data_IF_648146497831
#
_entry.id   IF_648146497831
#
_cell.length_a   1.000
_cell.length_b   1.000
_cell.length_c   1.000
_cell.angle_alpha   90.00
_cell.angle_beta   90.00
_cell.angle_gamma   90.00
#
_symmetry.space_group_name_H-M   'P 1'
#
loop_
_entity.id
_entity.type
_entity.pdbx_description
1 polymer ?
#
# COMPACT_ATOMS: atom_id res chain seq x y z
N UNK A 1 5.69 -10.32 -6.19
CA UNK A 1 4.44 -10.91 -5.61
C UNK A 1 3.80 -9.21 -5.00
N UNK A 2 2.60 -9.66 -4.66
CA UNK A 2 1.71 -8.10 -4.57
C UNK A 2 2.58 -7.15 -3.26
N UNK A 3 3.87 -7.66 -2.62
CA UNK A 3 4.70 -6.88 -1.82
C UNK A 3 5.32 -5.42 -3.11
N UNK A 4 5.83 -6.43 -3.69
CA UNK A 4 7.06 -5.65 -4.60
C UNK A 4 6.16 -4.83 -5.41
N UNK A 5 5.23 -5.31 -5.99
CA UNK A 5 4.34 -3.89 -6.96
C UNK A 5 4.10 -3.22 -6.30
N UNK A 6 3.84 -3.08 -5.20
CA UNK A 6 3.22 -2.26 -3.82
C UNK A 6 4.53 -1.25 -3.49
N UNK A 7 5.35 -2.16 -3.26
CA UNK A 7 6.65 -0.84 -3.00
C UNK A 7 6.86 -0.08 -4.27
N UNK A 8 7.31 -0.59 -5.84
CA UNK A 8 6.86 0.15 -6.80
C UNK A 8 6.03 1.15 -6.94
N UNK A 9 5.09 1.30 -6.73
CA UNK A 9 3.22 1.53 -6.87
C UNK A 9 3.73 3.17 -5.65
N UNK A 10 3.98 2.66 -4.52
CA UNK A 10 4.67 3.66 -3.60
C UNK A 10 5.65 4.49 -4.17
N UNK A 11 6.62 4.09 -5.16
CA UNK A 11 7.98 5.05 -4.78
C UNK A 11 7.35 5.88 -5.91
N UNK A 12 6.40 5.49 -7.21
CA UNK A 12 5.62 6.69 -7.83
C UNK A 12 5.46 8.07 -7.16
N UNK A 13 4.89 7.68 -5.66
CA UNK A 13 4.93 8.89 -4.82
C UNK A 13 5.80 9.60 -4.22
N UNK A 14 6.59 10.34 -3.36
CA UNK A 14 6.32 11.18 -2.44
C UNK A 14 6.44 11.12 -1.10
N UNK A 15 6.20 10.86 0.27
CA UNK A 15 6.11 10.08 1.26
C UNK A 15 5.55 11.64 2.15
N UNK A 16 5.40 12.60 1.35
CA UNK A 16 4.49 13.95 1.84
C UNK A 16 2.94 13.82 0.84
N UNK A 17 3.26 13.22 -0.26
CA UNK A 17 2.00 13.27 -1.10
C UNK A 17 1.27 11.70 -0.65
N UNK A 18 2.37 11.18 -0.33
CA UNK A 18 1.24 9.99 0.38
C UNK A 18 0.43 10.12 1.47
N UNK A 19 1.31 10.91 2.55
CA UNK A 19 0.65 11.32 3.74
C UNK A 19 -0.67 12.31 3.50
N UNK A 20 -0.65 12.96 2.70
CA UNK A 20 -1.52 14.05 2.24
C UNK A 20 -2.70 13.67 1.85
N UNK A 21 -2.37 12.48 0.60
CA UNK A 21 -3.81 12.19 0.05
C UNK A 21 -4.07 10.74 0.98
N UNK A 22 -3.31 10.21 1.67
CA UNK A 22 -3.71 8.74 2.48
C UNK A 22 -4.35 9.15 4.14
N UNK A 23 -3.66 10.34 4.71
CA UNK A 23 -3.49 10.64 6.14
C UNK A 23 -2.63 9.24 7.21
N UNK A 24 -1.36 8.46 6.04
CA UNK A 24 -0.84 7.27 6.78
C UNK A 24 0.62 8.32 7.57
N UNK A 25 0.92 7.79 8.65
CA UNK A 25 1.83 8.03 9.25
C UNK A 25 3.40 8.59 7.99
N UNK A 26 4.12 9.14 8.86
CA UNK A 26 5.27 8.99 7.99
C UNK A 26 5.84 7.36 8.14
N UNK A 27 6.60 7.16 8.95
CA UNK A 27 6.77 5.96 9.56
C UNK A 27 6.42 4.64 9.00
N UNK A 28 5.28 4.75 8.96
CA UNK A 28 4.06 3.47 8.47
C UNK A 28 4.28 3.97 6.96
N UNK A 29 4.57 4.77 6.24
CA UNK A 29 4.76 5.11 4.86
C UNK A 29 6.40 4.80 4.29
N UNK A 30 7.35 5.31 5.04
CA UNK A 30 8.90 4.28 5.06
C UNK A 30 8.79 3.02 5.00
N UNK A 31 8.39 1.87 6.17
CA UNK A 31 8.00 0.60 6.33
C UNK A 31 7.44 0.05 5.06
N UNK A 32 6.26 1.00 4.44
CA UNK A 32 6.09 0.35 3.60
C UNK A 32 6.48 0.14 1.91
N UNK A 33 7.46 1.52 1.85
CA UNK A 33 8.51 1.95 0.52
C UNK A 33 9.50 0.78 0.88
N UNK A 34 9.76 0.40 2.06
CA UNK A 34 10.93 -0.13 2.17
C UNK A 34 10.90 -2.08 2.15
N UNK A 35 9.36 -2.31 1.89
CA UNK A 35 9.23 -3.66 1.69
C UNK A 35 8.99 -4.19 3.39
N UNK A 36 8.76 -3.40 4.48
CA UNK A 36 8.70 -3.83 5.67
C UNK A 36 7.35 -3.90 6.29
N UNK A 37 7.08 -5.64 6.68
CA UNK A 37 6.15 -5.67 7.11
C UNK A 37 4.69 -5.50 6.63
N UNK A 38 4.02 -5.60 5.68
CA UNK A 38 2.54 -5.49 4.83
C UNK A 38 1.42 -6.17 5.72
N UNK A 39 1.70 -5.77 6.52
CA UNK A 39 0.11 -5.56 7.69
C UNK A 39 -0.93 -5.30 6.60
N UNK A 40 -2.08 -5.89 5.32
CA UNK A 40 -2.91 -5.15 5.18
C UNK A 40 -3.58 -5.00 6.03
N UNK A 41 -4.04 -3.97 6.97
CA UNK A 41 -4.94 -3.49 7.68
C UNK A 41 -6.16 -2.36 6.88
N UNK A 42 -7.10 -2.12 7.86
CA UNK A 42 -7.77 -1.32 7.27
C UNK A 42 -7.69 -0.26 6.61
N UNK A 43 -7.11 0.69 7.08
CA UNK A 43 -6.29 1.66 6.88
C UNK A 43 -5.35 2.03 5.72
N UNK A 44 -4.68 0.83 5.46
CA UNK A 44 -3.91 0.69 3.90
C UNK A 44 -4.63 0.58 3.08
N UNK A 45 -5.86 -0.20 3.03
CA UNK A 45 -6.82 -0.82 1.97
C UNK A 45 -6.91 0.73 1.69
N UNK A 46 -8.06 1.61 2.51
CA UNK A 46 -8.30 2.82 2.36
C UNK A 46 -7.13 3.79 1.65
N UNK A 47 -5.84 3.88 1.87
CA UNK A 47 -5.03 4.74 1.53
C UNK A 47 -4.69 4.26 0.09
N UNK A 48 -4.87 2.93 -0.06
CA UNK A 48 -4.51 2.25 -1.58
C UNK A 48 -5.56 2.64 -2.59
N UNK A 49 -6.72 2.72 -1.71
CA UNK A 49 -8.19 3.24 -2.79
C UNK A 49 -7.61 4.35 -3.08
N UNK A 50 -7.05 5.72 -2.34
CA UNK A 50 -7.06 7.29 -2.40
C UNK A 50 -5.86 7.48 -3.46
N UNK A 51 -4.72 6.16 -3.70
CA UNK A 51 -3.93 6.86 -4.29
C UNK A 51 -4.18 6.09 -5.82
N UNK A 52 -5.50 5.25 -5.98
CA UNK A 52 -6.03 4.92 -7.51
C UNK A 52 -6.09 3.43 -7.56
N UNK A 53 -5.09 2.82 -6.33
CA UNK A 53 -5.27 0.95 -6.38
C UNK A 53 -6.35 0.15 -5.87
N UNK A 54 -6.74 -0.35 -6.51
CA UNK A 54 -7.86 -1.58 -5.99
C UNK A 54 -7.46 -2.86 -5.62
N UNK A 55 -7.60 -3.58 -4.09
CA UNK A 55 -6.60 -4.82 -3.66
C UNK A 55 -8.34 -5.23 -4.09
N UNK A 56 -8.43 -6.42 -4.62
CA UNK A 56 -9.20 -7.78 -5.07
C UNK A 56 -8.98 -8.83 -4.40
N UNK A 57 -9.76 -9.71 -3.83
CA UNK A 57 -9.96 -11.62 -3.29
C UNK A 57 -10.11 -12.06 -4.12
N UNK A 58 -9.24 -12.20 -4.82
CA UNK A 58 -9.53 -14.03 -5.50
C UNK A 58 -9.72 -15.48 -4.90
N UNK A 59 -10.75 -16.03 -5.20
CA UNK A 59 -10.24 -17.37 -4.45
C UNK A 59 -9.09 -18.08 -5.49
N UNK A 60 -8.39 -18.80 -4.74
CA UNK A 60 -7.77 -19.87 -5.44
C UNK A 60 -8.29 -21.15 -6.25
N UNK A 61 -8.31 -21.29 -7.59
CA UNK A 61 -8.82 -22.21 -8.20
C UNK A 61 -8.26 -23.44 -7.70
N UNK A 62 -7.28 -23.63 -6.88
CA UNK A 62 -6.51 -25.18 -6.27
C UNK A 62 -7.88 -25.30 -5.07
N UNK A 63 -8.23 -25.89 -5.24
CA UNK A 63 -9.67 -26.58 -4.68
C UNK A 63 -10.71 -26.80 -5.04
#
# INVERSE_FOLDING_TARGET
>A
MIFDEMVEALNNYSAKEIQYKTGLKRNRIYNLKNGCTFYLDYNLYFALKKLGYEIKLEKDKKN
#
